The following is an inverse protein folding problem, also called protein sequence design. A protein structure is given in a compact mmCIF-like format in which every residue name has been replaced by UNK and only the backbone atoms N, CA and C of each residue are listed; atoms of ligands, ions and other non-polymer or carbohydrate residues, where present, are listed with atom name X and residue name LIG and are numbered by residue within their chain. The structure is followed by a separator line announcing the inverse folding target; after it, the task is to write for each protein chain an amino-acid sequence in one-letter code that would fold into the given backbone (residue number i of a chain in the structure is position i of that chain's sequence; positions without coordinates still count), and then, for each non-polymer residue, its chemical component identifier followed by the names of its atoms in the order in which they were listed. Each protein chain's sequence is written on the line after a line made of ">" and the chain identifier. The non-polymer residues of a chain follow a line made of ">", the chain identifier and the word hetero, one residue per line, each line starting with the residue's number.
data_IF_167028049473
#
_entry.id   IF_167028049473
#
_cell.length_a   1.000
_cell.length_b   1.000
_cell.length_c   1.000
_cell.angle_alpha   90.00
_cell.angle_beta   90.00
_cell.angle_gamma   90.00
#
_symmetry.space_group_name_H-M   'P 1'
#
loop_
_entity.id
_entity.type
_entity.pdbx_description
1 polymer ?
#
# COMPACT_ATOMS: atom_id res chain seq x y z
N UNK A 1 17.93 23.50 52.64
CA UNK A 1 16.81 22.88 51.82
C UNK A 1 16.15 22.40 50.85
N UNK A 2 16.64 22.71 49.66
CA UNK A 2 16.26 22.92 48.00
C UNK A 2 15.62 22.08 48.22
N UNK A 3 14.53 21.29 48.43
CA UNK A 3 13.55 20.44 48.01
C UNK A 3 12.68 20.77 46.60
N UNK A 4 13.30 21.16 45.25
CA UNK A 4 12.47 20.76 43.98
C UNK A 4 11.38 19.80 43.95
N UNK A 5 10.03 20.18 43.79
CA UNK A 5 9.01 20.01 43.34
C UNK A 5 8.92 20.14 42.24
N UNK A 6 9.48 18.69 41.34
CA UNK A 6 9.42 18.45 40.45
C UNK A 6 8.17 18.22 39.60
N UNK A 7 7.40 19.15 38.78
CA UNK A 7 6.48 19.41 38.32
C UNK A 7 6.51 18.51 37.65
N UNK A 8 5.96 16.89 38.30
CA UNK A 8 5.91 15.89 36.62
C UNK A 8 4.15 16.01 35.80
N UNK A 9 4.18 17.29 34.74
CA UNK A 9 3.55 17.01 33.66
C UNK A 9 3.67 15.62 33.26
N UNK A 10 2.22 14.82 33.60
CA UNK A 10 2.89 13.33 32.63
C UNK A 10 1.43 13.67 31.35
N UNK A 11 1.97 14.40 30.72
CA UNK A 11 1.30 14.40 29.39
C UNK A 11 1.09 13.46 29.08
N UNK A 12 0.45 12.24 29.32
CA UNK A 12 0.18 11.25 28.30
C UNK A 12 -0.47 11.45 27.31
N UNK A 13 0.61 11.84 25.88
CA UNK A 13 0.16 12.21 24.63
C UNK A 13 -0.40 10.72 23.82
N UNK A 14 -1.64 10.74 24.00
CA UNK A 14 -2.31 9.23 23.42
C UNK A 14 -2.36 9.70 22.13
N UNK A 15 -1.08 9.07 21.61
CA UNK A 15 -1.18 8.70 20.05
C UNK A 15 -1.98 8.06 19.40
N UNK A 16 -3.25 8.27 19.83
CA UNK A 16 -3.90 7.52 18.67
C UNK A 16 -3.40 7.89 17.22
N UNK A 17 -2.75 6.78 16.97
CA UNK A 17 -2.14 6.68 15.41
C UNK A 17 -3.46 6.65 15.21
N UNK A 18 -4.14 7.01 13.81
CA UNK A 18 -4.94 6.66 13.52
C UNK A 18 -5.31 5.36 12.49
N UNK A 19 -6.02 4.71 13.50
CA UNK A 19 -6.21 3.44 12.84
C UNK A 19 -7.07 3.89 10.81
N UNK A 20 -6.05 4.56 10.45
CA UNK A 20 -6.80 5.09 9.31
C UNK A 20 -7.05 3.64 8.73
N UNK A 21 -8.80 4.12 8.34
CA UNK A 21 -9.69 3.31 8.31
C UNK A 21 -8.96 2.08 7.94
N UNK A 22 -9.40 0.81 8.28
CA UNK A 22 -9.08 -0.16 8.46
C UNK A 22 -9.84 -0.56 6.88
N UNK A 23 -9.54 -0.53 5.75
CA UNK A 23 -10.33 -0.85 4.57
C UNK A 23 -10.16 -2.26 4.65
N UNK A 24 -11.26 -2.94 4.56
CA UNK A 24 -11.18 -4.06 4.32
C UNK A 24 -10.45 -4.34 3.22
N UNK A 25 -9.28 -5.41 2.99
CA UNK A 25 -8.31 -5.83 1.78
C UNK A 25 -9.49 -6.28 0.80
N UNK A 26 -9.42 -5.28 -0.35
CA UNK A 26 -9.87 -5.72 -1.14
C UNK A 26 -9.40 -7.06 -2.15
N UNK A 27 -9.57 -7.57 -2.95
CA UNK A 27 -8.89 -9.16 -3.25
C UNK A 27 -8.55 -8.40 -4.72
N UNK A 28 -7.31 -9.55 -4.95
CA UNK A 28 -6.63 -9.13 -6.39
C UNK A 28 -7.79 -9.29 -7.00
N UNK A 29 -8.89 -10.28 -7.28
CA UNK A 29 -9.84 -10.04 -8.42
C UNK A 29 -11.06 -8.88 -8.22
N UNK A 30 -11.25 -8.34 -7.48
CA UNK A 30 -12.08 -6.90 -7.44
C UNK A 30 -10.91 -5.80 -8.09
N UNK A 31 -9.47 -5.59 -7.91
CA UNK A 31 -9.08 -4.42 -8.51
C UNK A 31 -8.99 -4.80 -9.77
N UNK A 32 -8.71 -6.13 -10.15
CA UNK A 32 -8.62 -6.68 -11.82
C UNK A 32 -10.15 -6.02 -12.55
N UNK A 33 -11.09 -5.82 -12.08
CA UNK A 33 -12.82 -5.64 -12.13
C UNK A 33 -12.83 -4.14 -12.06
N UNK A 34 -12.14 -3.89 -11.03
CA UNK A 34 -12.19 -1.86 -10.73
C UNK A 34 -10.78 -1.49 -11.15
N UNK A 35 -10.11 -0.74 -12.37
CA UNK A 35 -9.25 -0.62 -12.64
C UNK A 35 -8.97 0.49 -12.03
N UNK A 36 -10.18 1.76 -11.91
CA UNK A 36 -10.16 3.04 -11.52
C UNK A 36 -9.75 2.93 -9.63
N UNK A 37 -10.40 2.18 -9.44
CA UNK A 37 -10.03 1.90 -7.30
C UNK A 37 -8.65 1.64 -7.38
N UNK A 38 -8.21 0.76 -8.46
CA UNK A 38 -7.11 0.01 -8.72
C UNK A 38 -5.83 1.07 -8.50
N UNK A 39 -5.93 2.02 -9.69
CA UNK A 39 -5.16 3.07 -9.40
C UNK A 39 -4.79 3.82 -8.11
N UNK A 40 -6.16 4.38 -7.84
CA UNK A 40 -6.16 5.28 -6.67
C UNK A 40 -5.00 4.50 -5.66
N UNK A 41 -5.85 3.17 -5.39
CA UNK A 41 -4.95 2.16 -4.27
C UNK A 41 -3.28 1.79 -4.64
N UNK A 42 -3.67 1.59 -5.76
CA UNK A 42 -1.85 1.23 -6.01
C UNK A 42 -0.89 2.45 -5.99
N UNK A 43 -1.74 3.69 -6.10
CA UNK A 43 -0.32 4.87 -6.18
C UNK A 43 -0.39 5.29 -4.98
N UNK A 44 -1.37 4.85 -3.90
CA UNK A 44 -1.09 5.32 -2.75
C UNK A 44 -0.12 4.49 -2.07
N UNK A 45 -0.37 3.24 -2.01
CA UNK A 45 0.54 2.18 -1.67
C UNK A 45 2.20 2.00 -2.34
N UNK A 46 2.64 2.30 -3.33
CA UNK A 46 3.52 2.97 -3.64
C UNK A 46 4.70 4.06 -3.21
N UNK A 47 3.15 5.47 -2.78
CA UNK A 47 3.78 6.90 -2.34
C UNK A 47 3.83 5.91 -0.65
N UNK A 48 3.30 5.38 -0.15
CA UNK A 48 3.76 4.93 1.21
C UNK A 48 4.64 3.87 1.66
N UNK A 49 5.09 3.03 0.84
CA UNK A 49 5.49 2.05 1.01
C UNK A 49 4.93 0.63 2.16
N UNK A 50 3.55 0.88 1.71
CA UNK A 50 2.59 0.06 3.00
C UNK A 50 2.74 -1.63 2.38
N UNK A 51 2.84 -2.79 3.39
CA UNK A 51 2.97 -4.18 3.40
C UNK A 51 1.34 -4.71 3.91
N UNK A 52 0.44 -4.01 3.79
CA UNK A 52 -0.55 -4.43 3.80
C UNK A 52 -1.27 -5.11 3.28
N UNK A 53 -2.47 -5.94 3.02
CA UNK A 53 -2.87 -7.07 2.45
C UNK A 53 -3.33 -6.52 1.00
N UNK A 54 -4.10 -5.05 1.52
CA UNK A 54 -4.91 -4.69 0.23
C UNK A 54 -3.29 -3.93 -0.76
N UNK A 55 -2.31 -3.79 -0.21
CA UNK A 55 -1.47 -3.17 -1.17
C UNK A 55 -0.64 -4.37 -1.52
N UNK A 56 -0.61 -5.72 -1.21
CA UNK A 56 -0.30 -7.02 -2.12
C UNK A 56 -1.25 -6.74 -2.62
N UNK A 57 -2.68 -7.19 -2.57
CA UNK A 57 -3.42 -7.43 -3.50
C UNK A 57 -3.48 -6.25 -4.63
N UNK A 58 -3.43 -4.71 -4.46
CA UNK A 58 -3.20 -3.87 -5.41
C UNK A 58 -1.92 -3.96 -6.48
N UNK A 59 -0.70 -4.46 -5.70
CA UNK A 59 0.03 -4.38 -6.52
C UNK A 59 0.41 -6.11 -7.81
N UNK A 60 0.07 -6.81 -6.99
CA UNK A 60 -0.16 -8.00 -7.56
C UNK A 60 -1.32 -7.96 -8.69
N UNK A 61 -2.69 -6.53 -8.61
CA UNK A 61 -3.38 -6.99 -9.86
C UNK A 61 -2.99 -5.94 -10.79
N UNK A 62 -2.06 -5.10 -10.46
CA UNK A 62 -1.24 -4.01 -11.63
C UNK A 62 0.20 -5.33 -12.19
N UNK A 63 0.64 -6.05 -11.77
CA UNK A 63 1.59 -6.66 -11.95
C UNK A 63 0.98 -7.97 -13.23
N UNK A 64 -0.33 -8.40 -13.05
CA UNK A 64 -0.97 -9.41 -13.58
C UNK A 64 -1.87 -8.89 -14.92
N UNK A 65 -2.23 -6.98 -14.41
CA UNK A 65 -2.45 -6.49 -16.03
C UNK A 65 -1.47 -6.17 -16.83
N UNK A 66 0.01 -5.59 -16.10
CA UNK A 66 0.78 -5.37 -17.20
C UNK A 66 1.62 -6.65 -18.07
N UNK A 67 1.32 -7.99 -17.71
CA UNK A 67 1.96 -8.90 -17.94
C UNK A 67 0.57 -9.63 -18.88
N UNK A 68 -0.47 -9.41 -18.70
CA UNK A 68 -1.65 -9.51 -19.92
C UNK A 68 -1.76 -8.57 -21.48
N UNK A 69 -1.06 -7.63 -20.45
CA UNK A 69 -1.06 -6.60 -21.94
C UNK A 69 0.26 -6.14 -22.58
N UNK A 70 1.69 -7.34 -22.19
CA UNK A 70 2.67 -7.29 -22.43
C UNK A 70 2.35 -7.80 -23.62
N UNK A 71 3.86 -7.38 -24.64
CA UNK A 71 3.81 -7.65 -26.38
C UNK A 71 4.55 -8.74 -26.55
N UNK A 72 3.96 -9.76 -26.93
CA UNK A 72 4.26 -10.83 -27.91
C UNK A 72 5.82 -10.91 -28.22
N UNK A 73 6.67 -11.77 -27.32
CA UNK A 73 8.31 -11.80 -27.65
C UNK A 73 8.27 -12.18 -29.14
N UNK A 74 8.96 -10.95 -30.02
CA UNK A 74 9.37 -11.50 -31.64
C UNK A 74 10.60 -12.50 -31.58
N UNK A 75 10.48 -13.72 -31.30
CA UNK A 75 11.05 -14.63 -31.40
C UNK A 75 12.43 -14.82 -32.66
N UNK A 76 11.63 -13.97 -33.93
CA UNK A 76 12.64 -14.42 -35.24
C UNK A 76 13.73 -13.45 -35.19
N UNK A 77 13.90 -12.29 -33.88
CA UNK A 77 15.50 -11.84 -33.71
C UNK A 77 16.63 -12.20 -33.08
N UNK A 78 15.90 -14.05 -32.25
CA UNK A 78 16.82 -14.30 -31.09
C UNK A 78 18.14 -15.19 -32.26
N UNK A 79 17.98 -15.50 -33.42
CA UNK A 79 19.02 -16.30 -34.28
C UNK A 79 20.00 -15.75 -34.80
N UNK A 80 20.67 -14.74 -34.13
CA UNK A 80 21.59 -13.72 -34.84
C UNK A 80 23.15 -14.46 -33.92
#
# INVERSE_FOLDING_TARGET
>A
MLSKKTILASSLALCFAVIGCKEEAKTTKWYREHPDELKVVYEKCQKSGDASENCKNANEAHSQIKQLNAPTPDLNNLEE
#
